data_IF_597845205633
#
_entry.id   IF_597845205633
#
_cell.length_a   1.000
_cell.length_b   1.000
_cell.length_c   1.000
_cell.angle_alpha   90.00
_cell.angle_beta   90.00
_cell.angle_gamma   90.00
#
_symmetry.space_group_name_H-M   'P 1'
#
loop_
_entity.id
_entity.type
_entity.pdbx_description
1 polymer ?
#
# COMPACT_ATOMS: atom_id res chain seq x y z
N UNK A 1 -9.82 3.09 -7.71
CA UNK A 1 -8.62 3.94 -6.80
C UNK A 1 -7.42 4.39 -7.73
N UNK A 2 -6.75 3.52 -8.28
CA UNK A 2 -5.30 3.30 -8.90
C UNK A 2 -5.18 4.28 -10.17
N UNK A 3 -6.60 4.04 -11.14
CA UNK A 3 -7.08 4.91 -12.54
C UNK A 3 -6.68 6.53 -12.29
N UNK A 4 -7.52 6.99 -11.12
CA UNK A 4 -7.80 8.11 -10.40
C UNK A 4 -6.46 8.53 -9.88
N UNK A 5 -5.88 7.91 -9.22
CA UNK A 5 -4.41 8.22 -8.37
C UNK A 5 -2.97 8.07 -9.44
N UNK A 6 -3.31 7.90 -10.69
CA UNK A 6 -2.24 7.88 -11.51
C UNK A 6 -1.95 9.02 -12.12
N UNK A 7 -0.40 9.26 -12.25
CA UNK A 7 -0.16 10.45 -13.07
C UNK A 7 -0.83 11.80 -12.35
N UNK A 8 -1.68 11.95 -11.36
CA UNK A 8 -2.49 13.29 -10.60
C UNK A 8 -1.27 13.46 -9.69
N UNK A 9 -1.05 14.98 -9.30
CA UNK A 9 -0.67 15.64 -8.31
C UNK A 9 -1.74 15.52 -7.01
N UNK A 10 -1.31 15.27 -6.09
CA UNK A 10 -2.09 15.33 -5.06
C UNK A 10 -3.01 16.87 -4.50
N UNK A 11 -2.15 17.35 -5.11
CA UNK A 11 -3.72 18.90 -5.37
C UNK A 11 -4.60 18.64 -6.21
N UNK A 12 -4.78 17.51 -6.84
CA UNK A 12 -5.26 17.11 -8.24
C UNK A 12 -6.69 16.05 -8.10
N UNK A 13 -6.15 15.67 -7.26
CA UNK A 13 -7.04 14.50 -6.78
C UNK A 13 -8.22 15.31 -5.84
N UNK A 14 -9.25 14.86 -5.97
CA UNK A 14 -10.63 15.24 -5.59
C UNK A 14 -10.42 14.02 -4.65
N UNK A 15 -10.32 14.14 -3.08
CA UNK A 15 -10.79 13.12 -2.37
C UNK A 15 -12.31 12.27 -2.02
N UNK A 16 -13.73 13.59 -2.69
CA UNK A 16 -14.67 12.70 -2.69
C UNK A 16 -14.73 11.44 -3.57
N UNK A 17 -14.13 11.96 -4.73
CA UNK A 17 -14.37 10.84 -6.41
C UNK A 17 -13.66 9.44 -5.40
N UNK A 18 -12.65 9.73 -4.92
CA UNK A 18 -11.89 8.70 -4.09
C UNK A 18 -12.44 7.68 -3.53
N UNK A 19 -13.33 8.41 -2.35
CA UNK A 19 -13.87 7.81 -1.29
C UNK A 19 -15.17 7.81 -1.95
N UNK A 20 -16.02 8.29 -2.63
CA UNK A 20 -16.92 7.41 -4.00
C UNK A 20 -16.48 5.90 -4.36
N UNK A 21 -15.42 5.90 -5.09
CA UNK A 21 -14.76 4.89 -5.91
C UNK A 21 -14.89 3.96 -4.50
N UNK A 22 -14.12 4.29 -3.47
CA UNK A 22 -13.67 2.98 -2.40
C UNK A 22 -15.08 2.67 -1.67
N UNK A 23 -16.44 3.70 -1.34
CA UNK A 23 -17.33 2.69 -1.18
C UNK A 23 -18.04 2.46 -1.93
N UNK A 24 -18.36 2.52 -3.20
CA UNK A 24 -18.72 1.46 -4.32
C UNK A 24 -17.25 -0.02 -4.40
N UNK A 25 -16.53 -0.27 -4.56
CA UNK A 25 -15.54 -1.06 -4.18
C UNK A 25 -16.08 -1.66 -2.77
N UNK A 26 -16.03 -1.42 -2.15
CA UNK A 26 -16.47 -2.03 -0.64
C UNK A 26 -17.70 -2.50 -0.62
N UNK A 27 -18.69 -1.85 -1.19
CA UNK A 27 -20.02 -2.71 -1.33
C UNK A 27 -20.13 -3.81 -2.12
N UNK A 28 -19.08 -3.58 -3.08
CA UNK A 28 -18.72 -5.29 -3.91
C UNK A 28 -18.48 -6.30 -3.37
N UNK A 29 -16.63 -5.88 -2.72
CA UNK A 29 -15.92 -6.90 -2.05
C UNK A 29 -16.44 -7.48 -1.10
N UNK A 30 -17.24 -7.05 0.17
CA UNK A 30 -17.54 -7.29 1.68
C UNK A 30 -18.93 -6.96 1.89
N UNK A 31 -19.44 -8.30 2.65
CA UNK A 31 -20.41 -7.88 3.53
C UNK A 31 -19.78 -7.42 4.84
N UNK A 32 -19.00 -6.51 5.13
CA UNK A 32 -18.79 -6.20 6.54
C UNK A 32 -19.82 -5.18 7.33
N UNK A 33 -20.32 -5.26 8.38
CA UNK A 33 -20.93 -4.26 8.96
C UNK A 33 -20.28 -2.91 9.37
N UNK A 34 -19.20 -3.29 9.48
CA UNK A 34 -18.09 -1.96 9.88
C UNK A 34 -17.54 -1.52 8.70
N UNK A 35 -17.87 -1.31 7.42
CA UNK A 35 -17.47 -1.46 6.01
C UNK A 35 -17.29 0.68 5.90
N UNK A 36 -18.59 1.05 6.39
CA UNK A 36 -19.16 2.21 6.23
C UNK A 36 -17.81 3.66 7.09
N UNK A 37 -16.86 2.65 8.70
CA UNK A 37 -16.45 3.27 9.47
C UNK A 37 -14.88 3.72 8.34
N UNK A 38 -14.54 2.86 6.90
CA UNK A 38 -13.50 3.42 6.38
C UNK A 38 -13.67 4.54 5.67
N UNK A 39 -12.35 5.41 5.87
CA UNK A 39 -12.58 6.85 5.05
C UNK A 39 -11.06 6.93 4.03
N UNK A 40 -10.90 7.68 3.40
CA UNK A 40 -9.73 8.03 2.64
C UNK A 40 -9.21 9.01 3.03
N UNK A 41 -7.88 9.17 2.99
CA UNK A 41 -7.05 10.51 3.41
C UNK A 41 -5.85 10.62 2.72
N UNK A 42 -5.94 11.68 2.41
CA UNK A 42 -4.53 11.99 1.60
C UNK A 42 -3.70 12.87 2.76
N UNK A 43 -2.03 12.63 2.87
CA UNK A 43 -1.21 13.23 3.46
C UNK A 43 -0.31 14.22 2.76
N UNK A 44 -0.05 15.36 3.23
CA UNK A 44 1.41 16.14 2.78
C UNK A 44 2.88 15.81 2.41
N UNK A 45 2.88 14.52 2.83
CA UNK A 45 4.33 14.20 3.36
C UNK A 45 4.53 12.28 2.34
N UNK A 46 5.41 12.03 2.52
CA UNK A 46 5.45 10.64 2.31
C UNK A 46 5.75 9.44 3.09
N UNK A 47 6.10 8.37 2.14
CA UNK A 47 6.05 7.26 3.90
C UNK A 47 7.18 6.88 4.28
N UNK A 48 8.03 8.06 3.94
CA UNK A 48 9.66 7.91 4.45
C UNK A 48 9.59 8.97 5.65
N UNK A 49 8.92 10.04 5.36
CA UNK A 49 9.18 11.13 6.43
C UNK A 49 8.04 10.94 7.59
N UNK A 50 6.92 9.63 7.14
CA UNK A 50 6.21 9.64 8.16
C UNK A 50 7.18 8.40 9.20
N UNK A 51 8.05 7.56 8.08
CA UNK A 51 8.98 6.78 9.39
C UNK A 51 9.13 7.38 10.03
N UNK A 52 10.52 8.61 9.71
CA UNK A 52 11.08 9.37 9.93
C UNK A 52 10.92 10.33 11.20
N UNK A 53 9.70 10.72 10.87
CA UNK A 53 8.79 11.22 12.12
C UNK A 53 8.34 10.29 13.02
N UNK A 54 7.98 8.97 13.77
CA UNK A 54 8.11 8.08 14.24
C UNK A 54 9.60 7.32 14.77
N UNK A 55 10.29 7.89 14.35
CA UNK A 55 11.82 7.12 14.63
C UNK A 55 12.32 7.85 15.62
N UNK A 56 12.17 9.09 15.00
CA UNK A 56 12.64 10.94 15.83
C UNK A 56 12.42 11.72 16.93
N UNK A 57 11.22 10.73 17.83
CA UNK A 57 10.17 11.16 18.42
C UNK A 57 10.99 12.31 19.66
N UNK A 58 12.13 11.79 19.55
CA UNK A 58 13.22 12.78 20.70
C UNK A 58 13.58 14.23 20.12
N UNK A 59 13.38 14.39 19.10
CA UNK A 59 14.07 15.80 18.77
C UNK A 59 12.60 16.22 18.08
N UNK A 60 12.44 17.98 18.71
CA UNK A 60 11.86 18.50 18.86
C UNK A 60 12.82 19.47 17.68
N UNK A 61 12.78 19.64 16.69
CA UNK A 61 13.31 20.29 15.76
C UNK A 61 12.96 20.65 14.80
N UNK A 62 11.59 21.93 14.51
CA UNK A 62 11.24 22.32 13.36
C UNK A 62 11.94 22.19 12.13
N UNK A 63 11.59 21.38 11.12
CA UNK A 63 12.05 21.26 9.75
C UNK A 63 10.75 21.97 9.15
N UNK A 64 10.69 23.08 9.36
CA UNK A 64 10.14 24.18 8.11
C UNK A 64 10.97 24.29 6.97
N UNK A 65 11.71 23.10 6.62
CA UNK A 65 12.09 23.23 5.21
C UNK A 65 11.15 21.80 4.11
N UNK A 66 9.69 22.86 4.16
CA UNK A 66 9.50 22.42 2.66
C UNK A 66 9.81 22.52 1.76
N UNK A 67 10.71 21.01 1.51
CA UNK A 67 11.38 20.50 0.41
C UNK A 67 9.09 20.80 -0.50
N UNK A 68 9.30 21.02 -1.99
CA UNK A 68 8.40 20.86 -2.27
C UNK A 68 8.64 19.26 -3.03
N UNK A 69 8.15 18.46 -2.03
CA UNK A 69 8.16 16.97 -2.45
C UNK A 69 6.78 17.12 -3.15
N UNK A 70 6.75 16.96 -4.38
CA UNK A 70 5.70 16.75 -5.35
C UNK A 70 5.16 15.09 -5.53
N UNK A 71 4.39 14.79 -4.93
CA UNK A 71 3.48 13.59 -4.17
C UNK A 71 3.29 13.89 -5.68
N UNK A 72 2.79 12.48 -5.67
CA UNK A 72 1.90 11.93 -6.53
C UNK A 72 1.37 11.46 -5.76
N UNK A 73 -0.30 11.39 -6.42
CA UNK A 73 -1.68 10.84 -5.54
C UNK A 73 -1.62 9.18 -4.94
N UNK A 74 -0.51 8.53 -5.21
CA UNK A 74 -0.65 7.38 -5.16
C UNK A 74 0.69 7.33 -3.43
N UNK A 75 1.26 8.07 -3.23
CA UNK A 75 2.24 8.55 -2.52
C UNK A 75 1.77 9.25 -1.02
N UNK A 76 0.40 10.30 -1.27
CA UNK A 76 -0.17 11.11 -0.39
C UNK A 76 -1.12 9.78 0.16
N UNK A 77 -1.97 9.26 -0.64
CA UNK A 77 -3.11 8.67 -0.66
C UNK A 77 -2.70 7.72 0.53
N UNK A 78 -3.38 7.01 2.23
CA UNK A 78 -3.96 6.32 3.09
C UNK A 78 -5.12 6.04 3.26
N UNK A 79 -5.61 5.05 3.95
CA UNK A 79 -7.04 4.93 4.59
C UNK A 79 -6.73 5.03 6.16
N UNK A 80 -7.81 5.57 6.21
CA UNK A 80 -8.31 6.16 7.79
C UNK A 80 -9.16 5.43 8.34
N UNK A 81 -9.47 4.83 9.79
CA UNK A 81 -10.92 4.28 10.06
C UNK A 81 -11.25 5.04 11.00
N UNK A 82 -12.63 5.04 11.26
CA UNK A 82 -13.19 5.99 12.06
C UNK A 82 -13.77 4.98 13.67
N UNK A 83 -12.84 4.86 14.51
CA UNK A 83 -13.32 4.19 15.44
C UNK A 83 -14.06 4.71 16.51
N UNK A 84 -15.22 4.73 16.51
CA UNK A 84 -16.58 5.18 18.16
C UNK A 84 -15.98 4.77 19.02
N UNK A 85 -16.36 5.40 20.31
CA UNK A 85 -16.00 5.25 21.29
C UNK A 85 -17.27 3.53 21.68
N UNK A 86 -16.96 2.61 22.54
CA UNK A 86 -15.99 2.53 23.54
C UNK A 86 -14.52 1.79 23.10
N UNK A 87 -14.39 1.76 21.31
CA UNK A 87 -13.65 0.79 21.06
C UNK A 87 -12.30 1.49 20.61
N UNK A 88 -12.08 2.78 20.79
CA UNK A 88 -11.18 3.94 20.70
C UNK A 88 -10.14 3.80 22.03
N UNK A 89 -10.64 3.01 23.06
CA UNK A 89 -9.80 2.97 24.48
C UNK A 89 -8.61 1.90 24.13
N UNK A 90 -9.15 0.44 23.08
CA UNK A 90 -8.33 -0.05 22.77
C UNK A 90 -7.47 0.67 21.31
N UNK A 91 -7.94 0.82 20.39
CA UNK A 91 -7.68 0.96 19.05
C UNK A 91 -7.71 2.66 18.91
N UNK A 92 -6.10 2.77 19.70
CA UNK A 92 -5.55 3.94 19.69
C UNK A 92 -5.15 4.58 18.21
N UNK A 93 -5.00 5.77 18.60
CA UNK A 93 -4.14 6.25 17.16
C UNK A 93 -2.91 6.13 16.56
N UNK A 94 -2.45 5.81 17.95
CA UNK A 94 -0.79 5.26 17.15
C UNK A 94 -1.00 3.63 17.05
N UNK A 95 -1.34 2.96 17.39
CA UNK A 95 -1.98 1.58 16.37
C UNK A 95 -2.97 1.76 15.29
N UNK A 96 -3.34 2.89 14.78
CA UNK A 96 -3.92 3.06 13.72
C UNK A 96 -3.10 3.63 12.50
N UNK A 97 -1.92 4.95 13.50
CA UNK A 97 -0.88 5.25 12.27
C UNK A 97 0.13 4.37 11.80
N UNK A 98 0.81 2.85 12.87
CA UNK A 98 1.01 1.93 11.85
C UNK A 98 0.07 1.33 11.17
N UNK A 99 -0.78 0.98 11.27
CA UNK A 99 -1.46 0.34 10.40
C UNK A 99 -1.92 1.29 9.16
N UNK A 100 -1.52 2.56 8.93
CA UNK A 100 -1.23 3.13 7.84
C UNK A 100 -0.06 3.07 7.34
N UNK A 101 0.89 3.04 8.39
CA UNK A 101 2.67 3.33 7.27
C UNK A 101 2.25 1.81 6.74
N UNK A 102 1.87 0.80 7.33
CA UNK A 102 1.92 -0.69 6.58
C UNK A 102 0.72 -0.80 5.25
N UNK A 103 -0.19 -0.33 5.53
CA UNK A 103 -0.81 0.34 3.82
C UNK A 103 -0.26 0.99 3.14
N UNK A 104 0.11 1.81 3.39
CA UNK A 104 0.55 2.80 2.42
C UNK A 104 2.37 1.95 1.99
N UNK A 105 3.08 1.02 2.40
CA UNK A 105 4.05 0.07 1.64
C UNK A 105 3.55 -0.47 0.74
N UNK A 106 2.32 -1.56 1.52
CA UNK A 106 1.48 -2.90 0.14
C UNK A 106 1.64 -2.11 -0.61
N UNK A 107 0.57 -1.21 -0.34
CA UNK A 107 -0.21 -0.52 -1.21
C UNK A 107 0.99 -0.13 -2.48
N UNK A 108 2.19 0.83 -1.80
CA UNK A 108 3.10 0.78 -3.10
C UNK A 108 3.41 -0.07 -3.65
N UNK A 109 4.07 -1.29 -3.22
CA UNK A 109 4.38 -2.00 -3.55
C UNK A 109 3.31 -3.07 -5.02
N UNK A 110 2.27 -3.27 -4.25
CA UNK A 110 0.94 -3.77 -5.43
C UNK A 110 1.15 -2.67 -6.53
N UNK A 111 0.82 -1.31 -6.44
CA UNK A 111 1.20 -0.55 -7.91
C UNK A 111 2.30 -1.27 -8.46
N UNK A 112 3.51 -1.13 -8.14
CA UNK A 112 4.74 -1.71 -8.74
C UNK A 112 4.77 -3.19 -9.32
N UNK A 113 4.05 -3.70 -8.60
CA UNK A 113 3.44 -5.00 -9.62
C UNK A 113 2.68 -5.08 -10.48
N UNK A 114 1.62 -3.80 -10.44
CA UNK A 114 0.77 -3.82 -11.32
C UNK A 114 2.02 -3.16 -12.63
N UNK A 115 2.33 -1.96 -12.69
CA UNK A 115 3.13 -1.44 -13.40
C UNK A 115 4.35 -2.36 -14.10
N UNK A 116 4.74 -3.26 -13.42
CA UNK A 116 5.61 -4.16 -14.07
C UNK A 116 4.72 -5.03 -15.32
N UNK A 117 3.75 -5.29 -14.98
CA UNK A 117 2.72 -6.46 -15.46
C UNK A 117 1.78 -5.23 -16.72
N UNK A 118 1.58 -4.39 -17.27
CA UNK A 118 1.10 -3.28 -17.42
C UNK A 118 2.63 -3.27 -18.81
N UNK A 119 3.65 -2.99 -18.00
CA UNK A 119 4.92 -3.31 -19.23
C UNK A 119 5.18 -4.33 -19.85
N UNK A 120 4.90 -5.70 -19.32
CA UNK A 120 4.75 -6.93 -20.05
C UNK A 120 3.84 -6.86 -21.38
N UNK A 121 2.15 -6.92 -21.02
CA UNK A 121 1.31 -6.41 -21.59
C UNK A 121 1.30 -5.49 -22.75
N UNK A 122 2.63 -4.17 -22.72
CA UNK A 122 2.50 -3.58 -23.73
C UNK A 122 3.73 -4.01 -24.72
N UNK A 123 4.93 -4.83 -23.96
CA UNK A 123 5.65 -5.65 -25.00
C UNK A 123 5.39 -7.03 -25.47
N UNK A 124 4.46 -7.82 -25.22
CA UNK A 124 3.59 -8.91 -25.86
C UNK A 124 2.71 -8.22 -26.80
N UNK A 125 2.19 -7.20 -27.22
CA UNK A 125 1.19 -7.09 -27.81
C UNK A 125 1.73 -5.94 -29.07
N UNK A 126 2.91 -4.79 -28.61
CA UNK A 126 4.12 -4.31 -29.45
C UNK A 126 4.96 -5.25 -30.09
N UNK A 127 5.50 -6.21 -29.34
CA UNK A 127 6.20 -7.70 -30.01
C UNK A 127 5.14 -8.27 -31.17
N UNK A 128 4.16 -8.44 -30.97
CA UNK A 128 2.96 -9.03 -31.67
C UNK A 128 2.63 -8.00 -33.32
N UNK A 129 2.71 -7.10 -33.03
CA UNK A 129 3.15 -5.87 -33.83
C UNK A 129 4.21 -5.98 -35.29
N UNK A 130 5.11 -5.65 -34.57
CA UNK A 130 6.63 -5.79 -34.52
C UNK A 130 6.41 -7.12 -35.73
N UNK A 131 6.56 -8.33 -34.85
CA UNK A 131 6.45 -9.58 -35.59
C UNK A 131 5.95 -9.84 -36.58
N UNK A 132 4.39 -9.11 -36.89
CA UNK A 132 3.85 -8.99 -38.10
C UNK A 132 4.08 -8.07 -38.94
N UNK A 133 4.61 -7.38 -38.66
CA UNK A 133 5.45 -6.42 -39.97
C UNK A 133 6.49 -6.59 -40.43
N UNK A 134 7.11 -7.60 -39.60
CA UNK A 134 8.72 -8.13 -39.89
C UNK A 134 8.50 -9.26 -40.44
N UNK A 135 7.11 -9.81 -40.59
CA UNK A 135 6.94 -11.29 -41.90
C UNK A 135 6.87 -10.59 -43.10
N UNK A 136 6.88 -9.41 -43.24
CA UNK A 136 6.92 -9.17 -44.59
C UNK A 136 8.22 -8.57 -45.58
N UNK A 137 9.54 -8.85 -43.94
CA UNK A 137 10.34 -9.31 -44.12
C UNK A 137 11.38 -9.86 -43.89
N UNK A 138 11.69 -10.88 -44.96
CA UNK A 138 12.87 -12.37 -44.18
C UNK A 138 13.70 -12.27 -43.78
N UNK A 139 14.09 -11.00 -42.75
CA UNK A 139 15.48 -11.14 -41.98
C UNK A 139 15.58 -10.23 -40.58
N UNK A 140 13.99 -9.97 -40.25
CA UNK A 140 14.10 -10.15 -39.05
C UNK A 140 14.82 -10.53 -37.63
N UNK A 141 16.01 -10.66 -37.29
CA UNK A 141 16.48 -11.61 -35.63
C UNK A 141 15.48 -11.02 -34.97
N UNK A 142 14.69 -11.72 -34.36
CA UNK A 142 14.40 -11.36 -32.84
C UNK A 142 15.49 -11.25 -31.73
N UNK A 143 16.23 -10.56 -31.20
CA UNK A 143 17.48 -10.10 -30.59
C UNK A 143 16.48 -10.54 -29.26
N UNK A 144 17.06 -11.20 -28.37
CA UNK A 144 16.29 -11.13 -27.05
C UNK A 144 16.84 -10.12 -26.48
N UNK A 145 15.20 -9.96 -25.79
CA UNK A 145 15.20 -8.83 -25.27
C UNK A 145 15.65 -8.52 -23.68
N UNK A 146 16.74 -8.16 -23.40
CA UNK A 146 17.14 -8.03 -21.79
C UNK A 146 16.04 -7.23 -21.43
N UNK A 147 15.27 -6.36 -21.54
CA UNK A 147 14.59 -5.91 -20.99
C UNK A 147 13.62 -6.55 -20.11
N UNK A 148 13.24 -7.45 -21.10
CA UNK A 148 12.06 -8.45 -20.90
C UNK A 148 12.41 -9.53 -19.61
N UNK A 149 13.72 -9.68 -19.62
CA UNK A 149 14.53 -10.84 -18.85
C UNK A 149 14.88 -9.74 -17.35
N UNK A 150 15.03 -8.68 -17.53
CA UNK A 150 15.13 -7.61 -16.34
C UNK A 150 14.14 -7.53 -15.90
N UNK A 151 12.69 -7.24 -16.51
CA UNK A 151 11.86 -6.94 -16.05
C UNK A 151 10.79 -7.92 -15.28
N UNK A 152 10.67 -9.35 -15.96
CA UNK A 152 10.82 -10.71 -15.07
C UNK A 152 11.49 -10.95 -13.81
N UNK A 153 12.63 -10.72 -13.73
CA UNK A 153 13.66 -10.68 -12.50
C UNK A 153 12.79 -9.81 -11.65
N UNK A 154 12.61 -8.39 -11.40
CA UNK A 154 11.70 -7.57 -11.02
C UNK A 154 10.74 -7.47 -10.91
N UNK A 155 9.91 -8.46 -11.31
CA UNK A 155 8.01 -8.87 -10.84
C UNK A 155 8.32 -9.90 -9.86
N UNK A 156 9.31 -11.19 -10.72
CA UNK A 156 9.51 -12.11 -9.55
C UNK A 156 10.07 -11.59 -8.00
N UNK A 157 11.03 -10.63 -8.14
CA UNK A 157 11.26 -10.09 -6.71
C UNK A 157 10.50 -9.21 -5.96
N UNK A 158 9.18 -8.66 -6.60
CA UNK A 158 8.13 -7.94 -5.94
C UNK A 158 7.26 -8.71 -5.74
N UNK A 159 7.04 -9.66 -6.23
CA UNK A 159 5.90 -11.04 -6.03
C UNK A 159 6.38 -11.83 -4.77
N UNK A 160 7.41 -12.18 -4.61
CA UNK A 160 7.93 -13.04 -3.52
C UNK A 160 8.18 -11.78 -2.43
N UNK A 161 8.24 -10.56 -2.36
CA UNK A 161 8.23 -9.36 -1.32
C UNK A 161 6.72 -9.54 -0.72
N UNK A 162 5.99 -9.28 -1.71
CA UNK A 162 4.41 -9.19 -1.25
C UNK A 162 4.23 -10.41 -0.31
N UNK A 163 4.45 -11.75 -0.88
CA UNK A 163 3.97 -13.26 0.08
C UNK A 163 4.52 -12.92 1.17
N UNK A 164 6.00 -12.64 0.91
CA UNK A 164 6.75 -12.85 2.73
C UNK A 164 6.06 -12.11 3.21
N UNK A 165 5.46 -10.62 2.98
CA UNK A 165 5.19 -9.70 3.68
C UNK A 165 4.30 -9.90 4.47
N UNK A 166 3.16 -10.22 3.65
CA UNK A 166 1.50 -11.00 3.70
C UNK A 166 1.36 -12.29 4.65
N UNK A 167 2.29 -13.14 3.88
CA UNK A 167 2.17 -14.71 4.82
C UNK A 167 2.91 -14.64 6.16
N UNK A 168 4.70 -14.80 5.45
CA UNK A 168 5.22 -14.91 6.90
C UNK A 168 5.63 -13.60 8.18
N UNK A 169 4.70 -12.81 7.58
CA UNK A 169 5.06 -11.30 8.60
C UNK A 169 3.08 -11.08 9.15
N UNK A 170 2.87 -10.69 8.12
CA UNK A 170 1.26 -9.84 8.59
C UNK A 170 0.18 -11.39 9.25
N UNK A 171 0.52 -12.38 8.46
CA UNK A 171 -0.37 -13.32 9.04
C UNK A 171 -0.06 -14.22 10.10
N UNK A 172 0.94 -14.60 10.11
CA UNK A 172 1.76 -15.25 12.09
C UNK A 172 1.72 -13.93 13.01
N UNK A 173 2.04 -12.99 12.73
CA UNK A 173 2.01 -12.29 13.91
C UNK A 173 0.46 -11.96 13.96
N UNK A 174 -0.35 -12.01 13.27
CA UNK A 174 -2.28 -11.86 13.57
C UNK A 174 -2.54 -13.03 13.87
N UNK A 175 -2.19 -14.83 13.76
CA UNK A 175 -2.24 -15.40 14.54
C UNK A 175 -1.97 -15.37 16.27
N UNK A 176 -0.49 -15.32 16.29
CA UNK A 176 0.00 -15.20 17.74
C UNK A 176 -0.95 -14.30 18.70
N UNK A 177 -1.18 -12.89 17.49
CA UNK A 177 -2.12 -11.97 18.43
C UNK A 177 -3.08 -12.65 18.68
N UNK A 178 -4.17 -12.94 17.75
CA UNK A 178 -5.62 -13.36 17.83
C UNK A 178 -5.43 -14.71 19.13
N UNK A 179 -4.42 -15.35 19.55
CA UNK A 179 -4.37 -16.56 20.41
C UNK A 179 -3.95 -15.72 21.66
N UNK A 180 -3.46 -14.65 21.73
CA UNK A 180 -3.01 -13.84 22.90
C UNK A 180 -4.33 -13.72 23.45
N UNK A 181 -5.21 -12.20 22.56
CA UNK A 181 -6.79 -12.44 22.90
C UNK A 181 -7.57 -13.48 23.61
N UNK A 182 -7.41 -14.49 22.57
CA UNK A 182 -8.23 -15.64 23.23
C UNK A 182 -7.92 -16.46 24.75
N UNK A 183 -6.76 -15.73 25.44
CA UNK A 183 -6.22 -15.73 26.70
C UNK A 183 -5.93 -15.01 27.27
N UNK A 184 -6.89 -13.76 27.37
CA UNK A 184 -6.70 -12.65 27.84
C UNK A 184 -8.26 -12.19 28.32
N UNK A 185 -8.37 -12.17 29.56
CA UNK A 185 -9.90 -12.15 30.37
C UNK A 185 -9.93 -10.83 30.62
N UNK A 186 -8.65 -9.63 30.43
CA UNK A 186 -9.35 -8.22 31.16
C UNK A 186 -8.64 -7.22 30.24
N UNK A 187 -9.50 -5.99 30.22
CA UNK A 187 -9.27 -4.80 29.24
C UNK A 187 -7.78 -4.51 29.26
N UNK A 188 -7.18 -4.20 30.58
CA UNK A 188 -5.83 -3.84 30.42
C UNK A 188 -5.29 -4.63 29.89
N UNK A 189 -5.23 -5.94 29.94
CA UNK A 189 -4.05 -7.27 29.27
C UNK A 189 -4.14 -7.30 27.51
N UNK A 190 -5.32 -6.46 27.35
CA UNK A 190 -5.66 -6.53 25.88
C UNK A 190 -4.92 -5.65 25.46
N UNK A 191 -4.80 -3.91 25.65
CA UNK A 191 -4.36 -3.23 25.17
C UNK A 191 -2.67 -3.34 25.43
N UNK A 192 -2.30 -3.97 26.22
CA UNK A 192 -1.11 -4.26 26.53
C UNK A 192 -0.32 -5.63 25.19
N UNK A 193 -1.69 -6.38 24.98
CA UNK A 193 -1.04 -7.43 23.80
C UNK A 193 -1.23 -6.57 22.22
N UNK A 194 -2.58 -5.90 22.25
CA UNK A 194 -2.37 -4.91 20.96
C UNK A 194 -1.01 -4.25 20.98
N UNK A 195 -0.79 -3.55 21.93
CA UNK A 195 0.14 -2.37 21.44
C UNK A 195 1.82 -4.12 21.13
N UNK A 196 2.22 -4.49 22.32
CA UNK A 196 2.86 -5.55 21.81
C UNK A 196 3.35 -6.15 20.03
N UNK A 197 2.06 -6.46 19.45
CA UNK A 197 1.52 -6.77 18.29
C UNK A 197 1.82 -5.94 17.50
N UNK A 198 1.85 -4.12 17.99
CA UNK A 198 1.81 -3.42 16.93
C UNK A 198 3.64 -3.09 17.38
N UNK A 199 4.33 -3.50 17.88
CA UNK A 199 5.37 -3.20 17.76
C UNK A 199 6.19 -3.86 16.88
N UNK A 200 6.16 -5.25 17.12
CA UNK A 200 6.79 -6.13 15.85
C UNK A 200 6.60 -5.62 14.49
N UNK A 201 6.00 -4.49 14.40
CA UNK A 201 5.94 -4.28 12.43
C UNK A 201 6.55 -2.86 12.52
N UNK A 202 7.25 -2.60 13.23
CA UNK A 202 8.09 -1.17 13.40
C UNK A 202 9.57 -1.74 13.32
#
# INVERSE_FOLDING_TARGET
MYVCLKGKHTSRCHILLIQSLLDVSLAITSDDQYKDDVRTKMFHYDLISMLERVLNIESSTNINETMEIKLTGLESFSLDYDVKWPISLVINRNCLTRYQMLFRFLFYIKYIERLLCNVWRAHKNGGRRRRRRARDRKHFVTKPNGAAYLRHKMLHFVQNLLYYMSFEVIESHWHTFENNLKKVFKIKDFSLGYTMHLKNFA
#
